data_IF_212271292054
#
_entry.id   IF_212271292054
#
_cell.length_a   1.000
_cell.length_b   1.000
_cell.length_c   1.000
_cell.angle_alpha   90.00
_cell.angle_beta   90.00
_cell.angle_gamma   90.00
#
_symmetry.space_group_name_H-M   'P 1'
#
loop_
_entity.id
_entity.type
_entity.pdbx_description
1 polymer ?
#
# COMPACT_ATOMS: atom_id res chain seq x y z
N UNK A 1 30.81 22.73 43.31
CA UNK A 1 29.75 22.76 42.36
C UNK A 1 30.89 22.01 41.04
N UNK A 2 30.92 20.68 41.10
CA UNK A 2 32.01 19.75 39.99
C UNK A 2 31.48 19.89 38.45
N UNK A 3 32.46 21.14 38.07
CA UNK A 3 31.98 21.02 36.48
C UNK A 3 32.10 19.72 35.69
N UNK A 4 32.55 18.72 35.80
CA UNK A 4 32.83 17.52 35.08
C UNK A 4 31.23 16.90 35.29
N UNK A 5 30.50 16.88 36.75
CA UNK A 5 29.04 15.88 36.80
C UNK A 5 28.16 16.87 35.75
N UNK A 6 28.31 18.01 35.47
CA UNK A 6 27.58 18.87 34.38
C UNK A 6 27.86 18.26 33.39
N UNK A 7 28.86 18.30 33.13
CA UNK A 7 29.08 17.80 31.42
C UNK A 7 29.01 16.24 30.96
N UNK A 8 28.91 15.32 32.06
CA UNK A 8 28.54 14.13 31.94
C UNK A 8 26.90 14.04 31.37
N UNK A 9 26.43 14.63 32.38
CA UNK A 9 24.73 14.81 32.65
C UNK A 9 24.43 15.40 31.13
N UNK A 10 24.91 16.77 30.51
CA UNK A 10 24.60 16.86 29.23
C UNK A 10 24.78 16.21 28.26
N UNK A 11 25.85 15.61 28.16
CA UNK A 11 26.38 14.24 27.31
C UNK A 11 25.52 12.92 27.16
N UNK A 12 24.98 12.75 28.07
CA UNK A 12 24.25 11.85 28.78
C UNK A 12 22.60 11.91 28.03
N UNK A 13 21.77 13.51 28.42
CA UNK A 13 20.92 13.88 27.97
C UNK A 13 20.77 14.18 26.48
N UNK A 14 21.65 14.66 25.72
CA UNK A 14 21.89 14.76 24.30
C UNK A 14 22.21 13.36 23.40
N UNK A 15 22.66 12.28 23.79
CA UNK A 15 22.69 11.14 23.39
C UNK A 15 21.37 10.55 23.53
N UNK A 16 20.48 10.66 24.93
CA UNK A 16 19.14 10.02 24.50
C UNK A 16 17.86 11.06 23.71
N UNK A 17 18.23 12.20 23.61
CA UNK A 17 17.34 12.76 22.47
C UNK A 17 17.14 12.62 21.39
N UNK A 18 18.84 12.00 21.12
CA UNK A 18 19.43 11.94 20.00
C UNK A 18 18.45 10.46 19.45
N UNK A 19 18.83 9.45 20.45
CA UNK A 19 18.24 8.30 20.27
C UNK A 19 16.68 8.62 20.12
N UNK A 20 16.16 9.30 21.00
CA UNK A 20 14.47 9.46 20.99
C UNK A 20 13.85 9.42 19.41
N UNK A 21 14.42 10.96 18.89
CA UNK A 21 14.57 10.92 17.43
C UNK A 21 14.80 10.51 16.43
N UNK A 22 15.81 9.53 16.93
CA UNK A 22 16.03 8.73 15.58
C UNK A 22 15.11 7.62 15.81
N UNK A 23 14.60 7.24 16.43
CA UNK A 23 13.06 6.09 16.72
C UNK A 23 12.08 6.48 16.06
N UNK A 24 11.69 7.58 16.79
CA UNK A 24 10.88 8.85 16.13
C UNK A 24 10.45 9.01 14.59
N UNK A 25 12.16 9.46 14.17
CA UNK A 25 12.07 9.27 12.63
C UNK A 25 12.17 7.86 11.68
N UNK A 26 12.69 7.17 12.61
CA UNK A 26 12.71 5.54 11.67
C UNK A 26 11.11 4.53 12.34
N UNK A 27 10.67 5.00 12.99
CA UNK A 27 9.06 4.15 13.17
C UNK A 27 8.28 4.49 11.92
N UNK A 28 7.96 5.23 11.52
CA UNK A 28 7.18 5.17 10.38
C UNK A 28 7.83 4.78 9.10
N UNK A 29 9.34 4.94 8.40
CA UNK A 29 9.52 3.84 7.33
C UNK A 29 9.36 1.98 8.06
N UNK A 30 10.11 2.09 8.87
CA UNK A 30 10.07 0.50 9.25
C UNK A 30 8.40 -0.17 9.55
N UNK A 31 7.24 1.14 9.92
CA UNK A 31 6.20 0.13 9.85
C UNK A 31 5.44 0.36 8.62
N UNK A 32 5.63 1.02 7.70
CA UNK A 32 5.63 1.03 5.96
C UNK A 32 6.44 -0.04 5.24
N UNK A 33 7.43 -0.82 5.91
CA UNK A 33 8.01 -1.92 5.36
C UNK A 33 7.25 -3.02 5.87
N UNK A 34 6.94 -3.26 7.75
CA UNK A 34 6.34 -4.21 7.48
C UNK A 34 4.84 -3.87 6.82
N UNK A 35 3.91 -3.38 7.16
CA UNK A 35 3.06 -3.42 6.25
C UNK A 35 3.05 -3.60 4.93
N UNK A 36 3.91 -3.15 3.91
CA UNK A 36 4.38 -4.05 2.33
C UNK A 36 4.17 -5.59 2.88
N UNK A 37 5.02 -6.20 3.64
CA UNK A 37 5.76 -7.23 3.77
C UNK A 37 4.26 -8.16 4.42
N UNK A 38 3.28 -7.75 5.01
CA UNK A 38 2.24 -8.62 5.22
C UNK A 38 1.01 -8.60 4.46
N UNK A 39 0.99 -7.22 4.02
CA UNK A 39 0.26 -7.24 2.29
C UNK A 39 0.38 -8.49 1.25
N UNK A 40 2.40 -8.02 0.59
CA UNK A 40 2.46 -9.18 -0.10
C UNK A 40 2.45 -11.10 0.63
N UNK A 41 2.62 -11.09 1.56
CA UNK A 41 2.57 -12.16 2.32
C UNK A 41 0.90 -12.35 2.32
N UNK A 42 -0.07 -12.05 2.46
CA UNK A 42 -1.63 -12.36 2.45
C UNK A 42 -1.99 -12.29 0.77
N UNK A 43 -1.24 -11.62 -0.03
CA UNK A 43 -0.95 -11.95 -1.76
C UNK A 43 -0.98 -13.20 -1.75
N UNK A 44 0.21 -13.49 -1.47
CA UNK A 44 1.06 -14.73 -1.41
C UNK A 44 0.15 -16.32 -0.88
N UNK A 45 -0.38 -15.79 -0.33
CA UNK A 45 -1.14 -17.20 0.54
C UNK A 45 -2.73 -17.20 -0.81
N UNK A 46 -3.00 -16.10 -1.18
CA UNK A 46 -4.53 -16.38 -2.37
C UNK A 46 -4.06 -17.17 -3.58
N UNK A 47 -3.15 -17.85 -3.61
CA UNK A 47 -2.74 -18.58 -4.76
C UNK A 47 -1.44 -19.60 -4.85
N UNK A 48 -1.60 -20.12 -5.68
CA UNK A 48 0.03 -21.01 -5.95
C UNK A 48 1.42 -19.77 -6.54
N UNK A 49 0.91 -19.19 -7.61
CA UNK A 49 1.83 -18.39 -7.80
C UNK A 49 1.15 -16.56 -7.39
N UNK A 50 1.97 -15.80 -7.80
CA UNK A 50 1.82 -14.38 -7.58
C UNK A 50 2.61 -13.85 -8.47
N UNK A 51 2.46 -12.54 -9.36
CA UNK A 51 3.19 -11.82 -10.00
C UNK A 51 2.83 -10.09 -9.41
N UNK A 52 3.62 -9.38 -9.35
CA UNK A 52 3.49 -7.67 -8.76
C UNK A 52 3.89 -6.83 -10.08
N UNK A 53 3.48 -5.65 -10.10
CA UNK A 53 3.53 -4.47 -11.04
C UNK A 53 3.89 -5.14 -12.48
N UNK A 54 2.93 -5.63 -13.11
CA UNK A 54 3.18 -6.29 -14.33
C UNK A 54 2.22 -5.25 -15.29
N UNK A 55 2.83 -5.15 -16.32
CA UNK A 55 2.64 -4.02 -17.11
C UNK A 55 2.20 -5.13 -18.96
N UNK A 56 1.01 -4.84 -19.24
CA UNK A 56 0.62 -5.61 -20.01
C UNK A 56 0.03 -4.54 -20.90
N UNK A 57 0.25 -5.12 -23.02
CA UNK A 57 -0.23 -3.99 -23.61
C UNK A 57 -1.75 -4.23 -23.52
N UNK A 58 -2.82 -3.21 -23.94
CA UNK A 58 -4.16 -2.98 -23.95
C UNK A 58 -4.86 -3.68 -25.35
N UNK A 59 -3.92 -4.24 -26.26
CA UNK A 59 -3.88 -4.48 -27.52
C UNK A 59 -4.74 -3.54 -28.30
N UNK A 60 -4.22 -2.12 -28.07
CA UNK A 60 -4.64 -0.93 -28.93
C UNK A 60 -3.36 -0.38 -28.98
N UNK A 61 -1.78 -0.43 -28.84
CA UNK A 61 -1.11 0.54 -28.27
C UNK A 61 -1.29 0.98 -27.25
N UNK A 62 -1.79 0.51 -26.06
CA UNK A 62 -1.48 1.26 -24.92
C UNK A 62 -0.88 0.11 -24.07
N UNK A 63 -0.29 0.70 -22.89
CA UNK A 63 -0.70 -0.51 -21.38
C UNK A 63 -1.43 0.18 -20.15
N UNK A 64 -1.63 -1.32 -19.77
CA UNK A 64 -2.12 -1.32 -18.66
C UNK A 64 -1.91 -1.94 -17.32
N UNK A 65 -1.50 -0.93 -16.59
CA UNK A 65 -0.69 -1.50 -15.21
C UNK A 65 -1.69 -2.33 -14.27
N UNK A 66 -1.40 -3.78 -13.94
CA UNK A 66 -1.84 -4.39 -12.72
C UNK A 66 -0.86 -4.57 -12.03
N UNK A 67 -1.22 -4.02 -10.42
CA UNK A 67 -0.39 -4.26 -9.04
C UNK A 67 -0.07 -5.56 -8.49
N UNK A 68 -1.18 -6.47 -9.04
CA UNK A 68 -0.85 -7.97 -8.20
C UNK A 68 -2.02 -8.71 -9.38
N UNK A 69 -0.98 -9.46 -9.73
CA UNK A 69 -1.62 -11.50 -10.45
C UNK A 69 -1.59 -12.28 -9.53
N UNK A 70 -2.33 -12.72 -9.24
CA UNK A 70 -2.23 -14.09 -8.58
C UNK A 70 -3.04 -15.25 -8.95
N UNK A 71 -2.41 -16.19 -9.79
CA UNK A 71 -2.73 -17.62 -9.85
C UNK A 71 -3.31 -18.69 -9.06
N UNK A 72 -4.27 -19.33 -8.90
CA UNK A 72 -5.00 -19.92 -8.18
C UNK A 72 -5.39 -21.19 -9.09
N UNK A 73 -5.92 -22.16 -8.17
CA UNK A 73 -6.40 -23.45 -9.17
C UNK A 73 -6.87 -23.36 -10.57
N UNK A 74 -7.66 -22.74 -10.48
CA UNK A 74 -8.53 -22.33 -11.33
C UNK A 74 -9.00 -21.16 -12.40
N UNK A 75 -8.43 -20.29 -11.56
CA UNK A 75 -8.45 -18.72 -12.09
C UNK A 75 -7.29 -17.56 -11.67
N UNK A 76 -7.34 -16.82 -12.78
CA UNK A 76 -6.54 -15.76 -12.55
C UNK A 76 -7.40 -14.48 -11.26
N UNK A 77 -6.61 -14.36 -10.77
CA UNK A 77 -6.91 -12.83 -9.70
C UNK A 77 -6.35 -11.75 -9.98
N UNK A 78 -6.92 -10.66 -10.17
CA UNK A 78 -6.34 -9.35 -10.18
C UNK A 78 -6.95 -8.70 -9.04
N UNK A 79 -5.48 -8.34 -8.34
CA UNK A 79 -5.59 -7.80 -6.59
C UNK A 79 -4.81 -6.46 -7.05
N UNK A 80 -5.68 -5.24 -6.37
CA UNK A 80 -5.45 -3.93 -6.27
C UNK A 80 -5.48 -3.57 -4.79
N UNK A 81 -4.61 -3.10 -3.72
CA UNK A 81 -4.48 -2.69 -2.50
C UNK A 81 -4.73 -1.04 -2.28
N UNK A 82 -5.78 -0.70 -1.94
CA UNK A 82 -5.79 0.58 -1.73
C UNK A 82 -6.02 0.89 -0.27
N UNK A 83 -5.37 1.51 0.13
CA UNK A 83 -5.36 2.31 1.87
C UNK A 83 -5.63 3.22 2.29
N UNK A 84 -7.56 3.49 2.70
CA UNK A 84 -7.89 4.46 3.05
C UNK A 84 -8.13 4.38 4.63
N UNK A 85 -8.22 5.12 5.40
CA UNK A 85 -8.54 5.47 6.79
C UNK A 85 -9.97 5.48 7.42
N UNK A 86 -10.73 5.21 7.83
CA UNK A 86 -12.10 5.27 8.18
C UNK A 86 -13.31 4.83 7.48
N UNK A 87 -14.47 5.19 7.26
CA UNK A 87 -15.37 4.39 6.65
C UNK A 87 -15.14 4.48 5.15
N UNK A 88 -16.01 3.75 4.33
CA UNK A 88 -15.67 4.06 2.86
C UNK A 88 -17.25 3.67 2.32
N UNK A 89 -17.97 4.88 1.98
CA UNK A 89 -18.84 5.14 0.95
C UNK A 89 -18.52 4.85 -0.66
N UNK A 90 -19.16 3.34 -0.64
CA UNK A 90 -18.81 2.95 -1.50
C UNK A 90 -20.12 2.13 -2.75
N UNK A 91 -20.24 2.16 -4.02
CA UNK A 91 -21.12 1.03 -4.69
C UNK A 91 -20.29 1.17 -6.11
N UNK A 92 -20.81 -0.14 -6.60
CA UNK A 92 -20.44 -0.52 -7.56
C UNK A 92 -20.84 0.11 -9.06
N UNK A 93 -21.75 0.89 -9.12
CA UNK A 93 -22.67 1.74 -9.89
C UNK A 93 -22.17 3.59 -10.03
N UNK A 94 -21.33 3.75 -8.62
CA UNK A 94 -20.86 5.32 -8.32
C UNK A 94 -19.25 5.50 -9.15
N UNK A 95 -19.18 6.63 -9.92
CA UNK A 95 -18.16 7.16 -10.49
C UNK A 95 -16.90 7.53 -9.56
N UNK A 96 -17.17 7.77 -8.39
CA UNK A 96 -16.62 7.96 -7.00
C UNK A 96 -17.22 7.54 -6.07
N UNK A 97 -16.24 7.41 -5.33
CA UNK A 97 -16.62 6.90 -4.00
C UNK A 97 -15.86 7.69 -3.06
N UNK A 98 -15.84 7.80 -1.46
CA UNK A 98 -16.01 8.59 -0.50
C UNK A 98 -15.20 7.95 0.21
N UNK A 99 -14.16 8.74 1.42
CA UNK A 99 -13.79 8.39 2.17
C UNK A 99 -13.94 8.92 3.68
N UNK A 100 -14.79 8.66 4.20
CA UNK A 100 -14.95 9.24 5.85
C UNK A 100 -14.14 9.13 6.82
N UNK A 101 -13.62 10.28 7.30
CA UNK A 101 -12.87 10.09 8.69
C UNK A 101 -13.66 11.64 9.53
N UNK A 102 -12.80 11.04 10.69
CA UNK A 102 -13.06 11.91 12.16
C UNK A 102 -12.81 13.86 11.12
N UNK A 103 -11.73 13.79 10.00
CA UNK A 103 -11.91 15.05 9.65
C UNK A 103 -12.67 15.64 8.71
N UNK A 104 -13.43 14.93 8.11
CA UNK A 104 -14.33 14.74 6.66
C UNK A 104 -14.72 13.78 5.94
N UNK A 105 -15.29 14.36 4.94
CA UNK A 105 -15.14 13.31 3.59
C UNK A 105 -14.76 13.33 2.74
N UNK A 106 -14.15 12.58 1.85
CA UNK A 106 -13.11 13.03 0.26
C UNK A 106 -13.12 11.89 -0.58
N UNK A 107 -13.71 12.30 -1.44
CA UNK A 107 -13.48 12.02 -2.69
C UNK A 107 -12.55 11.11 -3.69
N UNK A 108 -12.68 10.18 -4.04
CA UNK A 108 -11.93 9.36 -5.14
C UNK A 108 -12.36 8.91 -6.54
N UNK A 109 -11.71 8.13 -6.97
CA UNK A 109 -12.23 7.24 -8.72
C UNK A 109 -12.66 6.35 -7.97
N UNK A 110 -13.70 5.76 -8.32
CA UNK A 110 -13.71 4.37 -7.75
C UNK A 110 -13.27 3.32 -8.71
N UNK A 111 -12.35 2.47 -8.37
CA UNK A 111 -11.21 1.69 -8.39
C UNK A 111 -11.72 0.55 -9.02
N UNK A 112 -12.73 0.09 -8.99
CA UNK A 112 -13.37 -0.95 -9.76
C UNK A 112 -13.00 -0.75 -11.42
N UNK A 113 -13.32 0.71 -12.43
CA UNK A 113 -12.98 0.48 -12.94
C UNK A 113 -11.46 0.74 -13.89
N UNK A 114 -10.78 0.72 -13.34
CA UNK A 114 -8.87 0.39 -13.43
C UNK A 114 -8.78 -0.88 -13.43
N UNK A 115 -9.80 -1.77 -12.49
CA UNK A 115 -9.75 -3.30 -12.29
C UNK A 115 -10.34 -3.76 -13.85
N UNK A 116 -11.18 -3.37 -14.07
CA UNK A 116 -12.49 -3.62 -15.28
C UNK A 116 -11.46 -3.37 -16.69
N UNK A 117 -10.27 -2.63 -16.65
CA UNK A 117 -9.81 -2.22 -17.39
C UNK A 117 -8.32 -2.99 -17.58
N UNK A 118 -7.84 -3.47 -16.68
CA UNK A 118 -7.21 -4.90 -16.19
C UNK A 118 -7.71 -6.19 -16.25
N UNK A 119 -8.79 -6.51 -16.36
CA UNK A 119 -9.39 -7.66 -16.70
C UNK A 119 -9.38 -7.51 -18.01
N UNK A 120 -9.71 -6.50 -18.60
CA UNK A 120 -10.46 -7.02 -20.09
C UNK A 120 -9.00 -7.24 -20.96
N UNK A 121 -7.44 -6.41 -20.72
CA UNK A 121 -6.22 -6.32 -20.94
C UNK A 121 -5.89 -8.28 -20.86
N UNK A 122 -6.26 -8.55 -19.26
CA UNK A 122 -5.51 -9.72 -19.18
C UNK A 122 -6.40 -10.75 -20.28
N UNK A 123 -7.89 -11.00 -20.22
CA UNK A 123 -8.43 -11.53 -20.85
C UNK A 123 -8.28 -11.41 -22.69
N UNK A 124 -7.81 -10.78 -22.94
CA UNK A 124 -7.48 -10.68 -24.65
C UNK A 124 -6.23 -11.43 -24.70
N UNK A 125 -5.20 -11.11 -23.58
CA UNK A 125 -3.86 -12.02 -23.82
C UNK A 125 -4.11 -13.70 -23.10
N UNK A 126 -5.30 -14.08 -22.72
CA UNK A 126 -5.64 -15.72 -22.29
C UNK A 126 -6.40 -16.10 -23.52
N UNK A 127 -6.07 -17.70 -23.57
CA UNK A 127 -6.23 -18.43 -24.63
C UNK A 127 -7.91 -19.06 -24.66
#
# INVERSE_FOLDING_TARGET
MNFGENMTAVIIAAVAVILLLLVVLLSKPLRNLFDRFRVGRAIKRLGTASMSNVVISDGMDGHVFIEHLVLTASKVLVVSVRRYSGAIFAAENMDMWAQVTDGGSYKFPNPLHEIETAMAALRSHLP
#
